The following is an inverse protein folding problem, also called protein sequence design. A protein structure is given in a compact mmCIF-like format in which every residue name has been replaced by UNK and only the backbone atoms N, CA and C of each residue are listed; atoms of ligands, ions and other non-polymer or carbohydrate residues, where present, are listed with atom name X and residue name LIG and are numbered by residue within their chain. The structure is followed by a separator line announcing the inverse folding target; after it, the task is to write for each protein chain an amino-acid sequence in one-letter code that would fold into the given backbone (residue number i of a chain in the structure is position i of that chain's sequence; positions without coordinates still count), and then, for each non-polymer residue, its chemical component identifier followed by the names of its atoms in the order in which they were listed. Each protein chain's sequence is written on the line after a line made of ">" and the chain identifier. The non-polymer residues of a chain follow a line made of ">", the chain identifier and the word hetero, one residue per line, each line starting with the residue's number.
data_IF_348688008846
#
_entry.id   IF_348688008846
#
_cell.length_a   1.000
_cell.length_b   1.000
_cell.length_c   1.000
_cell.angle_alpha   90.00
_cell.angle_beta   90.00
_cell.angle_gamma   90.00
#
_symmetry.space_group_name_H-M   'P 1'
#
loop_
_entity.id
_entity.type
_entity.pdbx_description
1 polymer ?
#
# COMPACT_ATOMS: atom_id res chain seq x y z
N UNK A 1 -9.25 10.60 0.65
CA UNK A 1 -7.89 10.34 1.19
C UNK A 1 -7.55 9.20 1.20
N UNK A 2 -6.27 8.59 0.65
CA UNK A 2 -5.30 7.46 0.57
C UNK A 2 -4.71 6.64 1.66
N UNK A 3 -4.97 5.72 1.76
CA UNK A 3 -4.03 5.32 2.84
C UNK A 3 -2.51 4.65 2.53
N UNK A 4 -1.98 3.80 3.50
CA UNK A 4 -0.86 3.65 3.13
C UNK A 4 -0.73 2.34 2.90
N UNK A 5 -1.31 1.12 2.79
CA UNK A 5 -1.37 -0.16 2.65
C UNK A 5 -1.06 -0.77 1.30
N UNK A 6 -1.10 -2.24 0.80
CA UNK A 6 -0.32 -2.70 -0.64
C UNK A 6 -2.28 -2.60 -1.02
N UNK A 7 -3.14 -2.92 0.07
CA UNK A 7 -4.55 -2.33 -0.71
C UNK A 7 -4.77 -1.14 -1.06
N UNK A 8 -3.82 0.02 -0.80
CA UNK A 8 -3.90 1.52 -1.30
C UNK A 8 -3.54 1.39 -2.41
N UNK A 9 -2.22 0.80 -2.85
CA UNK A 9 -1.79 0.70 -3.98
C UNK A 9 -2.76 -0.14 -5.13
N UNK A 10 -3.23 -0.55 -5.05
CA UNK A 10 -3.71 -1.79 -5.31
C UNK A 10 -5.32 -0.92 -6.05
N UNK A 11 -6.00 -0.57 -5.39
CA UNK A 11 -6.92 0.76 -5.23
C UNK A 11 -6.18 1.41 -6.51
N UNK A 12 -5.08 2.34 -6.10
CA UNK A 12 -4.97 3.65 -7.33
C UNK A 12 -4.11 3.02 -8.36
N UNK A 13 -3.86 2.11 -8.69
CA UNK A 13 -3.97 1.50 -9.80
C UNK A 13 -4.63 1.28 -10.67
N UNK A 14 -5.79 0.77 -9.86
CA UNK A 14 -7.12 0.52 -10.96
C UNK A 14 -8.03 1.94 -11.11
N UNK A 15 -7.86 3.09 -9.90
CA UNK A 15 -7.86 4.08 -10.30
C UNK A 15 -7.12 4.62 -11.33
N UNK A 16 -6.14 4.56 -11.43
CA UNK A 16 -5.55 4.96 -12.80
C UNK A 16 -6.06 5.16 -14.00
N UNK A 17 -5.89 3.33 -14.21
CA UNK A 17 -6.30 2.88 -14.72
C UNK A 17 -8.38 3.58 -14.96
N UNK A 18 -9.24 3.39 -14.50
CA UNK A 18 -10.34 3.73 -14.64
C UNK A 18 -10.13 5.84 -15.14
N UNK A 19 -9.26 5.96 -14.59
CA UNK A 19 -9.49 8.01 -15.14
C UNK A 19 -8.95 7.63 -16.27
N UNK A 20 -8.02 7.07 -16.79
CA UNK A 20 -7.54 7.03 -18.32
C UNK A 20 -8.52 6.45 -19.22
N UNK A 21 -9.58 5.53 -18.85
CA UNK A 21 -10.20 5.57 -19.79
C UNK A 21 -11.31 5.75 -19.87
N UNK A 22 -11.71 7.16 -18.74
CA UNK A 22 -12.70 7.90 -18.70
C UNK A 22 -12.03 9.13 -19.17
N UNK A 23 -10.97 9.47 -19.95
CA UNK A 23 -10.28 10.84 -20.63
C UNK A 23 -9.43 11.63 -19.41
N UNK A 24 -8.98 11.21 -18.18
CA UNK A 24 -8.50 11.53 -17.40
C UNK A 24 -7.02 11.06 -17.38
N UNK A 25 -6.65 11.70 -18.14
CA UNK A 25 -5.24 10.88 -18.40
C UNK A 25 -3.95 11.21 -17.27
N UNK A 26 -4.16 12.26 -16.78
CA UNK A 26 -3.43 12.64 -15.63
C UNK A 26 -3.51 12.30 -14.63
N UNK A 27 -3.05 11.38 -13.50
CA UNK A 27 -3.67 10.70 -11.93
C UNK A 27 -2.41 11.27 -11.42
N UNK A 28 -2.18 11.17 -10.36
CA UNK A 28 -1.31 10.95 -9.16
C UNK A 28 -1.56 9.77 -7.75
N UNK A 29 -0.95 8.84 -7.79
CA UNK A 29 -1.23 8.47 -6.51
C UNK A 29 -0.36 9.43 -5.43
N UNK A 30 -0.78 9.43 -3.82
CA UNK A 30 0.11 10.19 -3.21
C UNK A 30 1.17 9.25 -2.93
N UNK A 31 2.13 9.11 -3.08
CA UNK A 31 3.25 8.36 -3.07
C UNK A 31 3.65 7.54 -1.66
N UNK A 32 3.63 6.91 -1.38
CA UNK A 32 3.53 6.72 0.27
C UNK A 32 2.44 6.58 1.26
N UNK A 33 1.22 7.46 0.58
CA UNK A 33 -0.33 7.01 1.22
C UNK A 33 -0.20 8.44 1.48
N UNK A 34 -1.36 9.40 1.75
CA UNK A 34 -1.44 10.45 2.47
C UNK A 34 -1.55 10.69 3.85
N UNK A 35 -2.10 9.36 4.47
CA UNK A 35 -2.27 9.04 5.93
C UNK A 35 -1.82 7.64 6.35
N UNK A 36 -0.89 7.88 7.56
CA UNK A 36 -0.39 6.80 8.12
C UNK A 36 1.00 6.74 7.84
N UNK A 37 1.70 5.77 8.42
CA UNK A 37 2.94 5.51 8.34
C UNK A 37 3.18 4.15 7.56
N UNK A 38 3.89 4.12 6.56
CA UNK A 38 4.63 2.40 5.85
C UNK A 38 5.65 2.35 6.29
N UNK A 39 6.04 1.34 6.53
CA UNK A 39 6.84 0.38 6.31
C UNK A 39 7.79 0.84 5.08
N UNK A 40 9.05 0.69 5.24
CA UNK A 40 10.36 0.27 4.27
C UNK A 40 9.65 -0.51 2.86
N UNK A 41 9.52 -1.55 3.38
CA UNK A 41 8.93 -2.20 2.34
C UNK A 41 7.65 -1.64 1.21
N UNK A 42 6.96 -1.19 2.00
CA UNK A 42 5.38 -0.88 1.76
C UNK A 42 5.60 0.26 0.75
N UNK A 43 6.42 1.35 1.07
CA UNK A 43 6.91 2.73 1.08
C UNK A 43 7.20 2.58 -0.48
N UNK A 44 9.03 1.36 -0.83
CA UNK A 44 9.17 1.25 -1.32
C UNK A 44 8.01 0.40 -3.21
N UNK A 45 7.04 -0.03 -2.14
CA UNK A 45 6.28 -0.40 -3.50
C UNK A 45 4.87 0.70 -4.30
N UNK A 46 5.14 2.26 -3.52
CA UNK A 46 4.77 2.69 -3.55
C UNK A 46 5.71 3.76 -4.28
N UNK A 47 6.85 4.25 -4.22
CA UNK A 47 7.51 4.37 -4.96
C UNK A 47 8.07 3.99 -6.39
N UNK A 48 8.16 2.45 -6.53
CA UNK A 48 8.12 2.08 -7.67
C UNK A 48 7.01 2.14 -8.57
N UNK A 49 5.68 1.53 -7.67
CA UNK A 49 4.76 2.06 -8.71
C UNK A 49 4.35 3.57 -9.27
N UNK A 50 4.66 5.16 -8.20
CA UNK A 50 4.98 5.90 -8.73
C UNK A 50 5.46 6.29 -10.07
N UNK A 51 7.43 6.25 -9.98
CA UNK A 51 8.03 6.28 -11.22
C UNK A 51 7.37 5.76 -11.84
N UNK A 52 6.20 4.66 -12.18
CA UNK A 52 6.19 3.68 -13.67
C UNK A 52 4.43 4.63 -13.53
N UNK A 53 3.99 5.49 -13.18
CA UNK A 53 2.56 6.18 -13.08
C UNK A 53 2.81 7.42 -14.35
N UNK A 54 1.69 7.82 -14.21
CA UNK A 54 1.18 9.35 -15.23
C UNK A 54 2.51 10.05 -14.65
N UNK A 55 2.08 10.45 -13.19
CA UNK A 55 2.52 11.52 -12.58
C UNK A 55 3.13 11.29 -11.32
N UNK A 56 4.43 10.80 -10.77
CA UNK A 56 5.52 11.00 -9.52
C UNK A 56 4.91 11.94 -8.58
N UNK A 57 4.22 11.46 -7.52
CA UNK A 57 3.93 12.30 -6.37
C UNK A 57 4.20 12.27 -5.22
N UNK A 58 5.51 12.16 -4.17
CA UNK A 58 5.47 11.33 -2.69
C UNK A 58 4.65 13.09 -1.93
N UNK A 59 3.92 12.75 -1.27
CA UNK A 59 2.72 13.05 -0.37
C UNK A 59 2.45 12.34 0.83
N UNK A 60 2.17 13.46 2.10
CA UNK A 60 1.66 13.09 3.11
C UNK A 60 0.94 14.26 3.83
N UNK A 61 0.22 14.11 4.79
CA UNK A 61 -0.97 14.97 5.78
C UNK A 61 0.65 15.87 6.26
N UNK A 62 0.50 16.72 7.12
CA UNK A 62 1.14 17.12 8.26
C UNK A 62 1.80 16.20 9.12
N UNK A 63 0.29 15.63 9.87
CA UNK A 63 0.04 14.70 11.06
C UNK A 63 0.49 13.45 10.92
N UNK A 64 1.56 13.11 9.89
CA UNK A 64 2.41 11.84 9.69
C UNK A 64 3.62 11.87 10.54
N UNK A 65 3.92 11.03 11.29
CA UNK A 65 5.44 10.67 11.67
C UNK A 65 6.78 10.67 10.78
N UNK A 66 6.49 10.02 9.61
CA UNK A 66 7.65 9.78 8.85
C UNK A 66 6.89 10.77 7.67
N UNK A 67 7.70 11.19 7.00
CA UNK A 67 7.50 11.81 5.72
C UNK A 67 7.70 11.29 4.56
N UNK A 68 7.67 11.48 3.38
CA UNK A 68 7.51 10.76 2.36
C UNK A 68 8.86 10.60 1.52
N UNK A 69 9.47 11.57 1.94
CA UNK A 69 11.12 11.74 1.35
C UNK A 69 12.02 10.70 1.41
N UNK A 70 12.69 10.22 0.57
CA UNK A 70 13.37 8.75 1.56
C UNK A 70 14.81 8.85 1.87
N UNK A 71 15.62 9.75 2.20
CA UNK A 71 15.84 9.51 3.02
C UNK A 71 15.14 10.12 5.20
N UNK A 72 13.88 9.75 4.86
CA UNK A 72 13.39 9.86 6.51
C UNK A 72 13.06 8.34 6.93
N UNK A 73 13.34 7.77 6.13
CA UNK A 73 13.28 6.41 6.42
C UNK A 73 14.99 5.86 7.36
N UNK A 74 15.67 6.79 6.93
CA UNK A 74 17.45 6.55 7.59
C UNK A 74 17.78 5.50 7.12
N UNK A 75 17.71 5.08 5.91
CA UNK A 75 17.85 3.52 5.12
C UNK A 75 18.75 4.22 3.90
N UNK A 76 20.27 3.62 3.69
CA UNK A 76 20.47 4.21 2.16
C UNK A 76 20.21 3.16 1.21
N UNK A 77 19.82 2.24 1.64
CA UNK A 77 19.22 1.39 0.26
C UNK A 77 18.11 1.63 -0.31
N UNK A 78 17.04 2.83 1.02
CA UNK A 78 15.86 2.75 0.47
C UNK A 78 15.80 3.86 -0.35
N UNK A 79 16.96 5.12 -0.41
CA UNK A 79 17.48 5.71 -0.45
C UNK A 79 17.94 5.71 -2.30
N UNK A 80 18.77 4.80 -2.20
CA UNK A 80 19.63 3.97 -3.66
C UNK A 80 18.52 3.33 -4.16
N UNK A 81 17.30 3.08 -3.91
CA UNK A 81 16.43 1.94 -4.76
C UNK A 81 15.59 3.17 -5.70
N UNK A 82 14.97 4.50 -4.30
CA UNK A 82 14.34 5.21 -4.79
C UNK A 82 15.22 6.28 -6.48
N UNK A 83 15.68 6.44 -5.91
CA UNK A 83 16.96 7.39 -7.03
C UNK A 83 17.01 6.11 -8.50
N UNK A 84 17.20 4.92 -8.10
CA UNK A 84 17.18 4.17 -9.38
C UNK A 84 15.91 4.08 -10.27
N UNK A 85 14.96 4.10 -9.48
CA UNK A 85 13.61 4.32 -10.06
C UNK A 85 13.33 5.95 -10.75
N UNK A 86 13.14 7.01 -9.96
CA UNK A 86 13.58 8.03 -10.32
C UNK A 86 14.29 8.07 -11.86
N UNK A 87 15.49 8.06 -11.54
CA UNK A 87 16.40 7.57 -12.71
C UNK A 87 15.64 7.08 -14.06
N UNK A 88 15.14 5.81 -13.70
CA UNK A 88 14.35 5.21 -14.30
C UNK A 88 13.28 5.94 -15.01
N UNK A 89 12.54 6.39 -14.31
CA UNK A 89 11.05 7.50 -14.79
C UNK A 89 11.81 8.54 -15.54
N UNK A 90 13.59 9.00 -15.22
CA UNK A 90 13.54 10.68 -16.24
C UNK A 90 14.22 9.71 -17.72
N UNK A 91 14.54 8.52 -17.76
CA UNK A 91 15.33 7.90 -18.87
C UNK A 91 13.37 7.83 -19.81
N UNK A 92 12.18 7.66 -19.11
CA UNK A 92 11.07 6.85 -19.54
C UNK A 92 10.29 8.24 -20.37
N UNK A 93 11.00 9.86 -20.09
CA UNK A 93 10.43 10.63 -20.28
C UNK A 93 10.25 10.97 -21.44
N UNK A 94 10.41 10.47 -22.85
CA UNK A 94 10.45 10.53 -23.66
C UNK A 94 8.84 9.56 -24.37
N UNK A 95 9.32 8.38 -23.45
CA UNK A 95 8.11 7.42 -23.80
C UNK A 95 6.76 8.24 -23.44
N UNK A 96 6.82 8.66 -21.72
CA UNK A 96 5.86 9.72 -21.09
C UNK A 96 4.80 10.22 -21.80
N UNK A 97 6.27 11.40 -22.85
CA UNK A 97 5.86 12.79 -23.53
C UNK A 97 5.11 12.12 -25.00
N UNK A 98 5.66 11.26 -25.16
CA UNK A 98 5.13 10.60 -26.42
C UNK A 98 3.67 10.13 -26.31
N UNK A 99 3.25 9.43 -25.15
CA UNK A 99 2.15 8.95 -24.94
C UNK A 99 0.98 10.34 -24.35
N UNK A 100 1.57 11.22 -23.79
CA UNK A 100 0.93 12.40 -23.58
C UNK A 100 0.51 12.97 -25.14
N UNK A 101 1.09 12.95 -25.73
CA UNK A 101 0.87 13.94 -27.10
C UNK A 101 0.17 12.97 -28.20
N UNK A 102 0.28 11.44 -27.50
CA UNK A 102 -1.14 10.94 -28.27
C UNK A 102 -2.61 11.31 -27.44
N UNK A 103 -2.32 11.12 -26.44
CA UNK A 103 -3.39 11.36 -25.42
C UNK A 103 -4.17 12.69 -25.63
N UNK A 104 -3.75 14.08 -25.84
CA UNK A 104 -3.86 15.16 -26.76
C UNK A 104 -4.50 15.27 -28.08
N UNK A 105 -4.01 14.38 -28.68
CA UNK A 105 -4.62 14.33 -30.15
C UNK A 105 -5.68 13.31 -30.37
N UNK A 106 -5.40 11.97 -30.14
CA UNK A 106 -6.75 11.52 -29.88
C UNK A 106 -7.46 10.39 -29.14
N UNK A 107 -7.05 11.11 -27.52
CA UNK A 107 -7.93 10.44 -26.05
C UNK A 107 -7.16 9.43 -25.98
N UNK A 108 -6.16 8.51 -26.02
CA UNK A 108 -5.37 7.94 -25.94
C UNK A 108 -4.86 7.90 -24.53
N UNK A 109 -5.09 6.60 -23.31
CA UNK A 109 -4.87 7.00 -22.01
C UNK A 109 -3.30 6.95 -22.11
N UNK A 110 -2.67 7.58 -21.05
CA UNK A 110 -1.11 7.64 -20.98
C UNK A 110 -1.07 5.73 -20.57
N UNK A 111 -1.25 5.47 -18.73
CA UNK A 111 -1.29 4.90 -18.20
C UNK A 111 -2.79 3.83 -18.83
N UNK A 112 -2.75 2.56 -19.30
CA UNK A 112 -3.86 2.05 -19.64
C UNK A 112 -4.32 0.34 -19.29
N UNK A 113 -5.32 0.25 -18.84
CA UNK A 113 -5.59 -1.48 -18.83
C UNK A 113 -5.32 -2.57 -20.38
N UNK A 114 -4.92 -3.43 -19.74
CA UNK A 114 -4.60 -4.31 -21.27
C UNK A 114 -5.37 -4.43 -21.95
N UNK A 115 -6.79 -4.64 -21.58
CA UNK A 115 -7.61 -4.34 -23.00
C UNK A 115 -7.86 -3.79 -23.68
N UNK A 116 -7.52 -2.68 -23.44
CA UNK A 116 -7.07 -1.17 -24.06
C UNK A 116 -6.29 -1.55 -25.46
N UNK A 117 -5.38 -2.29 -24.86
CA UNK A 117 -4.39 -2.63 -26.17
C UNK A 117 -4.96 -4.25 -27.04
N UNK A 118 -5.55 -5.10 -26.12
CA UNK A 118 -5.77 -6.06 -26.72
C UNK A 118 -7.57 -6.48 -26.28
N UNK A 119 -8.40 -5.96 -26.86
CA UNK A 119 -10.00 -5.98 -26.54
C UNK A 119 -10.37 -7.32 -26.99
N UNK A 120 -9.97 -8.31 -27.41
CA UNK A 120 -10.57 -9.48 -27.59
C UNK A 120 -9.62 -10.64 -26.91
N UNK A 121 -8.96 -10.23 -26.13
CA UNK A 121 -8.21 -11.40 -24.74
C UNK A 121 -8.92 -10.99 -23.37
N UNK A 122 -9.83 -11.93 -23.22
CA UNK A 122 -10.87 -12.03 -22.10
C UNK A 122 -9.88 -11.76 -20.79
N UNK A 123 -7.94 -12.24 -20.37
CA UNK A 123 -7.54 -12.60 -19.41
C UNK A 123 -7.22 -10.96 -19.41
N UNK A 124 -7.03 -9.85 -20.44
CA UNK A 124 -6.55 -8.80 -20.72
C UNK A 124 -6.97 -7.57 -19.99
N UNK A 125 -8.75 -8.08 -20.57
CA UNK A 125 -9.91 -7.35 -20.13
C UNK A 125 -10.02 -7.33 -18.21
N UNK A 126 -9.97 -8.87 -18.16
CA UNK A 126 -9.94 -8.96 -16.28
C UNK A 126 -9.10 -8.83 -16.00
N UNK A 127 -7.79 -8.12 -16.24
CA UNK A 127 -6.93 -8.20 -15.64
C UNK A 127 -6.78 -6.63 -15.04
N UNK A 128 -6.92 -6.60 -13.63
CA UNK A 128 -6.74 -4.95 -12.62
C UNK A 128 -5.62 -4.76 -12.13
N UNK A 129 -4.92 -5.77 -11.98
CA UNK A 129 -3.52 -5.71 -11.47
C UNK A 129 -2.09 -4.93 -12.42
N UNK A 130 -2.24 -4.89 -13.36
CA UNK A 130 -1.49 -4.61 -14.58
C UNK A 130 -1.93 -3.87 -15.67
N UNK A 131 -0.61 -2.57 -16.10
CA UNK A 131 -1.03 -1.75 -17.23
C UNK A 131 -0.22 -2.11 -18.07
N UNK A 132 -0.16 -1.12 -18.64
CA UNK A 132 0.38 -0.76 -19.90
C UNK A 132 0.86 0.64 -19.49
N UNK A 133 2.32 1.15 -19.89
CA UNK A 133 2.47 2.92 -20.35
C UNK A 133 2.82 2.30 -22.19
N UNK A 134 1.53 3.19 -22.84
CA UNK A 134 1.55 2.97 -24.42
C UNK A 134 1.32 1.74 -24.93
N UNK A 135 1.91 1.42 -25.99
CA UNK A 135 1.15 0.22 -26.59
C UNK A 135 2.40 -0.29 -26.11
N UNK A 136 3.37 -0.60 -25.47
CA UNK A 136 5.10 -1.37 -25.59
C UNK A 136 5.22 -2.31 -24.42
N UNK A 137 5.24 -0.70 -22.76
CA UNK A 137 5.76 -1.41 -21.70
C UNK A 137 4.35 -2.20 -20.91
N UNK A 138 4.60 -2.74 -20.79
CA UNK A 138 3.87 -3.54 -19.74
C UNK A 138 4.29 -3.56 -17.97
N UNK A 139 3.85 -2.86 -16.92
CA UNK A 139 3.94 -2.64 -15.92
C UNK A 139 3.42 -4.04 -14.97
N UNK A 140 4.00 -4.72 -13.79
CA UNK A 140 3.08 -5.45 -12.89
C UNK A 140 3.21 -4.97 -11.19
N UNK A 141 2.49 -4.42 -11.29
CA UNK A 141 3.09 -3.76 -9.52
C UNK A 141 3.03 -4.55 -8.45
N UNK A 142 3.49 -4.78 -7.73
CA UNK A 142 3.98 -6.10 -6.66
C UNK A 142 3.06 -4.91 -5.55
N UNK A 143 2.01 -6.16 -4.73
CA UNK A 143 1.29 -5.77 -3.70
C UNK A 143 1.71 -6.82 -2.72
N UNK A 144 1.49 -6.00 -1.79
CA UNK A 144 1.03 -7.26 -0.42
C UNK A 144 0.10 -8.12 -0.59
N UNK A 145 -0.07 -9.01 0.12
CA UNK A 145 -1.51 -9.45 0.26
C UNK A 145 -2.90 -8.75 0.85
N UNK A 146 -4.11 -9.24 0.35
CA UNK A 146 -5.02 -8.57 0.54
C UNK A 146 -4.99 -8.28 2.15
N UNK A 147 -5.85 -6.72 2.03
CA UNK A 147 -6.07 -6.63 3.59
C UNK A 147 -7.35 -7.61 3.58
N UNK A 148 -7.07 -8.21 5.35
CA UNK A 148 -7.84 -8.59 5.85
C UNK A 148 -8.40 -8.13 7.30
N UNK A 149 -9.32 -8.04 8.12
CA UNK A 149 -9.35 -8.10 9.32
C UNK A 149 -9.04 -9.37 10.28
N UNK A 150 -8.09 -9.41 10.89
CA UNK A 150 -7.66 -10.31 12.05
C UNK A 150 -8.76 -11.33 12.56
N UNK A 151 -8.85 -12.58 11.84
CA UNK A 151 -9.90 -13.10 12.08
C UNK A 151 -9.76 -13.95 13.88
N UNK A 152 -11.27 -14.31 14.16
CA UNK A 152 -10.97 -14.43 15.49
C UNK A 152 -10.19 -16.05 16.07
N UNK A 153 -10.20 -16.85 15.18
CA UNK A 153 -9.39 -18.28 14.79
C UNK A 153 -7.55 -17.42 15.10
N UNK A 154 -7.23 -16.26 15.18
CA UNK A 154 -5.97 -15.72 15.50
C UNK A 154 -5.75 -15.61 16.87
N UNK A 155 -6.67 -15.00 17.59
CA UNK A 155 -6.92 -14.86 18.95
C UNK A 155 -6.55 -16.62 20.04
N UNK A 156 -6.15 -16.29 20.59
CA UNK A 156 -5.24 -17.31 21.46
C UNK A 156 -6.38 -17.29 22.84
N UNK A 157 -6.35 -15.25 23.18
CA UNK A 157 -7.10 -15.53 24.42
C UNK A 157 -8.48 -14.49 23.74
N UNK A 158 -9.66 -14.06 24.40
CA UNK A 158 -10.41 -13.08 24.13
C UNK A 158 -9.77 -11.98 24.61
N UNK A 159 -10.14 -10.41 24.06
CA UNK A 159 -9.51 -9.21 24.35
C UNK A 159 -10.50 -8.46 25.88
N UNK A 160 -9.27 -8.20 26.02
CA UNK A 160 -9.86 -7.44 27.11
C UNK A 160 -9.73 -6.36 27.33
N UNK A 161 -10.64 -5.17 27.84
CA UNK A 161 -10.52 -3.75 27.16
C UNK A 161 -11.22 -3.14 28.51
N UNK A 162 -10.32 -2.15 28.87
CA UNK A 162 -10.39 -0.63 29.64
C UNK A 162 -10.44 0.24 29.57
N UNK A 163 -11.35 1.10 29.80
CA UNK A 163 -11.68 2.51 29.68
C UNK A 163 -11.88 3.04 30.69
N UNK A 164 -10.84 4.57 30.13
CA UNK A 164 -10.46 5.47 31.17
C UNK A 164 -11.47 7.13 31.01
N UNK A 165 -11.28 7.93 31.51
CA UNK A 165 -11.98 9.37 31.17
C UNK A 165 -10.86 10.11 30.54
N UNK A 166 -10.85 10.65 29.65
CA UNK A 166 -9.61 11.80 28.91
C UNK A 166 -8.80 10.81 28.32
N UNK A 167 -8.05 11.41 27.23
CA UNK A 167 -6.92 10.72 26.53
C UNK A 167 -5.84 10.25 27.25
N UNK A 168 -5.10 10.08 28.56
CA UNK A 168 -4.00 9.80 28.94
C UNK A 168 -4.33 8.78 29.71
N UNK A 169 -5.02 7.59 29.54
CA UNK A 169 -5.20 6.18 30.28
C UNK A 169 -4.62 6.62 31.58
N UNK A 170 -5.52 7.21 32.13
CA UNK A 170 -5.08 7.95 33.53
C UNK A 170 -6.35 7.77 34.77
N UNK A 171 -6.37 7.16 35.77
CA UNK A 171 -7.02 7.66 37.27
C UNK A 171 -8.00 6.33 36.95
N UNK A 172 -9.12 6.16 37.40
CA UNK A 172 -9.86 4.94 38.16
C UNK A 172 -10.61 4.45 36.37
N UNK A 173 -10.58 3.54 36.05
CA UNK A 173 -11.30 3.02 35.36
C UNK A 173 -12.81 3.29 35.14
N UNK A 174 -13.36 3.88 34.03
CA UNK A 174 -14.80 3.76 33.82
C UNK A 174 -15.67 2.90 33.17
N UNK A 175 -15.37 2.17 32.73
CA UNK A 175 -15.63 0.58 32.02
C UNK A 175 -14.78 -0.24 31.85
N UNK A 176 -15.17 -2.06 31.44
CA UNK A 176 -14.56 -3.19 31.36
C UNK A 176 -15.17 -3.48 30.43
N UNK A 177 -14.58 -4.25 29.17
CA UNK A 177 -15.37 -5.31 28.08
C UNK A 177 -14.23 -6.02 27.94
N UNK A 178 -14.80 -7.01 27.07
CA UNK A 178 -14.48 -8.38 26.70
C UNK A 178 -15.25 -8.32 25.31
N UNK A 179 -14.16 -8.65 23.61
CA UNK A 179 -14.63 -8.70 22.93
C UNK A 179 -14.02 -10.45 22.38
N UNK A 180 -14.16 -10.86 21.17
CA UNK A 180 -13.57 -11.57 20.52
C UNK A 180 -12.47 -11.46 19.98
N UNK A 181 -12.44 -9.75 19.02
CA UNK A 181 -11.45 -9.56 18.36
C UNK A 181 -11.70 -8.45 18.29
N UNK A 182 -10.41 -7.73 17.98
CA UNK A 182 -9.47 -5.74 18.03
C UNK A 182 -10.61 -5.32 16.89
N UNK A 183 -11.92 -4.95 16.87
CA UNK A 183 -12.67 -4.30 15.81
C UNK A 183 -13.97 -3.21 16.31
N UNK A 184 -13.13 -2.34 16.68
CA UNK A 184 -14.31 -0.65 17.08
C UNK A 184 -14.05 0.21 15.94
N UNK A 185 -15.80 -0.13 15.73
CA UNK A 185 -15.97 1.30 14.94
C UNK A 185 -17.30 2.30 15.49
N UNK A 186 -17.31 3.21 15.96
CA UNK A 186 -18.47 4.02 16.27
C UNK A 186 -18.56 5.11 15.64
N UNK A 187 -19.65 5.40 15.03
CA UNK A 187 -19.96 6.59 14.36
C UNK A 187 -20.48 7.73 15.72
N UNK A 188 -19.74 8.82 16.29
CA UNK A 188 -20.34 9.48 17.19
C UNK A 188 -21.50 8.90 17.92
N UNK A 189 -21.02 7.49 18.53
CA UNK A 189 -21.62 6.74 19.47
C UNK A 189 -20.77 6.23 20.77
N UNK A 190 -20.99 6.21 22.03
CA UNK A 190 -20.28 5.42 22.57
C UNK A 190 -19.92 3.69 22.33
N UNK A 191 -18.79 3.82 22.82
CA UNK A 191 -18.19 2.18 22.05
C UNK A 191 -18.57 1.55 23.09
N UNK A 192 -18.96 1.42 24.64
CA UNK A 192 -19.51 0.73 25.70
C UNK A 192 -20.02 1.82 26.42
N UNK A 193 -21.32 1.16 27.25
CA UNK A 193 -22.10 1.59 28.57
C UNK A 193 -21.17 2.77 29.74
N UNK A 194 -21.53 3.74 29.91
CA UNK A 194 -20.50 4.27 30.83
C UNK A 194 -19.58 5.14 30.31
N UNK A 195 -18.34 4.64 28.77
CA UNK A 195 -17.98 5.22 28.55
C UNK A 195 -18.36 6.65 27.62
N UNK A 196 -17.48 7.88 27.56
CA UNK A 196 -18.22 9.29 26.68
C UNK A 196 -17.93 8.57 25.18
N UNK A 197 -18.95 9.46 24.41
CA UNK A 197 -18.61 9.59 22.82
C UNK A 197 -16.94 10.12 22.02
N UNK A 198 -16.55 11.27 22.98
CA UNK A 198 -15.45 11.55 22.93
C UNK A 198 -14.53 11.78 24.17
N UNK A 199 -13.24 12.34 24.37
CA UNK A 199 -12.54 12.35 25.02
C UNK A 199 -12.10 11.29 26.05
N UNK A 200 -12.14 9.81 25.62
CA UNK A 200 -11.35 8.37 26.35
C UNK A 200 -10.35 8.14 25.34
N UNK A 201 -9.86 7.15 26.69
CA UNK A 201 -9.29 6.59 26.17
C UNK A 201 -9.28 4.84 26.93
N UNK A 202 -8.70 3.78 25.75
CA UNK A 202 -8.54 2.39 26.12
C UNK A 202 -7.61 1.59 25.52
N UNK A 203 -7.34 0.39 26.85
CA UNK A 203 -6.14 -0.21 26.75
C UNK A 203 -6.81 -1.57 26.15
N UNK A 204 -6.24 -2.21 25.30
CA UNK A 204 -6.79 -3.52 24.87
C UNK A 204 -5.41 -4.47 25.28
N UNK A 205 -6.13 -5.51 25.36
CA UNK A 205 -5.08 -6.41 25.94
C UNK A 205 -5.90 -8.13 25.20
N UNK A 206 -4.57 -8.64 24.52
CA UNK A 206 -4.78 -10.56 23.95
C UNK A 206 -3.39 -11.01 23.92
N UNK A 207 -4.12 -12.17 22.85
CA UNK A 207 -2.69 -12.76 22.93
C UNK A 207 -3.15 -13.33 21.60
N UNK A 208 -2.38 -13.22 20.11
CA UNK A 208 -2.65 -13.63 18.69
C UNK A 208 -1.65 -14.78 18.82
N UNK A 209 -2.36 -15.74 17.77
CA UNK A 209 -1.15 -17.09 17.34
C UNK A 209 -2.04 -17.02 16.22
N UNK A 210 -1.13 -16.13 15.07
CA UNK A 210 -1.46 -16.62 13.66
C UNK A 210 -1.35 -17.75 13.37
N UNK A 211 -2.10 -17.77 12.07
CA UNK A 211 -2.52 -19.74 11.69
C UNK A 211 -1.68 -19.86 10.13
N UNK A 212 -0.69 -18.27 9.97
CA UNK A 212 0.06 -17.79 8.29
C UNK A 212 1.31 -17.05 9.24
N UNK A 213 2.02 -16.56 8.32
CA UNK A 213 3.24 -15.49 8.03
C UNK A 213 2.62 -14.25 7.82
N UNK A 214 2.40 -13.24 8.68
CA UNK A 214 1.54 -11.60 8.48
C UNK A 214 2.22 -10.87 8.74
N UNK A 215 1.82 -9.55 7.79
CA UNK A 215 2.26 -8.57 8.49
C UNK A 215 1.20 -7.76 9.03
N UNK A 216 0.77 -7.43 10.42
CA UNK A 216 -0.14 -6.86 11.22
C UNK A 216 -0.11 -5.32 10.99
N UNK A 217 -1.41 -4.53 11.03
CA UNK A 217 -1.41 -3.62 10.79
C UNK A 217 -2.61 -2.80 12.01
N UNK A 218 -3.12 -2.11 12.05
CA UNK A 218 -3.64 -1.30 13.06
C UNK A 218 -4.20 -0.14 12.42
N UNK A 219 -5.33 -0.15 11.98
CA UNK A 219 -6.14 1.32 12.07
C UNK A 219 -6.46 1.90 13.14
N UNK A 220 -6.32 2.98 13.35
CA UNK A 220 -6.95 4.01 14.31
C UNK A 220 -7.56 4.99 13.71
N UNK A 221 -8.50 6.07 14.80
CA UNK A 221 -9.21 6.98 13.97
C UNK A 221 -9.69 7.49 15.87
N UNK A 222 -9.07 8.30 16.74
CA UNK A 222 -7.61 8.96 16.96
C UNK A 222 -6.49 8.11 16.99
N UNK A 223 -6.06 8.39 18.15
CA UNK A 223 -4.35 7.90 18.61
C UNK A 223 -4.05 6.80 19.21
N UNK A 224 -2.92 6.08 18.82
CA UNK A 224 -3.28 4.26 19.43
C UNK A 224 -1.21 4.07 19.23
N UNK A 225 -1.07 3.43 20.21
CA UNK A 225 0.12 2.75 20.23
C UNK A 225 -0.04 1.18 20.45
N UNK A 226 1.00 0.56 20.10
CA UNK A 226 0.25 -0.76 19.77
C UNK A 226 1.93 -1.38 20.06
N UNK A 227 2.16 -2.46 21.35
CA UNK A 227 2.80 -3.60 21.95
C UNK A 227 3.31 -4.60 21.72
N UNK A 228 4.00 -5.36 21.19
CA UNK A 228 3.61 -6.52 20.91
C UNK A 228 5.24 -7.51 21.62
N UNK A 229 4.95 -8.64 22.80
CA UNK A 229 5.61 -8.99 23.62
C UNK A 229 6.35 -7.80 24.28
N UNK A 230 5.68 -6.74 25.00
CA UNK A 230 6.17 -5.76 25.81
C UNK A 230 7.12 -4.47 25.13
N UNK A 231 7.90 -4.92 23.36
CA UNK A 231 8.38 -4.01 22.82
C UNK A 231 7.29 -3.13 22.22
N UNK A 232 7.48 -1.58 22.45
CA UNK A 232 6.64 -0.49 21.51
C UNK A 232 6.90 -0.55 19.67
N UNK A 233 6.23 -1.19 19.02
CA UNK A 233 6.49 -1.48 17.88
C UNK A 233 5.66 -0.59 16.93
N UNK A 234 4.60 0.27 17.07
CA UNK A 234 4.21 0.98 16.79
C UNK A 234 3.21 2.18 17.54
N UNK A 235 3.21 3.90 17.32
CA UNK A 235 3.51 5.05 18.17
C UNK A 235 2.98 5.78 16.87
N UNK A 236 1.79 6.40 17.91
CA UNK A 236 1.01 7.37 16.74
C UNK A 236 -0.01 8.29 17.94
N UNK A 237 0.03 8.96 19.13
CA UNK A 237 -0.35 9.15 19.71
C UNK A 237 -0.73 10.91 19.71
N UNK A 238 -1.82 11.02 18.27
CA UNK A 238 -2.11 12.21 17.53
C UNK A 238 -3.77 12.29 17.31
N UNK A 239 -4.26 13.40 17.41
CA UNK A 239 -5.53 13.35 16.55
C UNK A 239 -5.10 13.64 15.38
N UNK A 240 -6.18 12.83 14.74
CA UNK A 240 -6.14 12.46 13.40
C UNK A 240 -7.17 11.36 12.85
N UNK A 241 -7.94 11.59 11.46
CA UNK A 241 -9.22 10.86 10.80
C UNK A 241 -8.13 9.04 10.61
N UNK A 242 -9.10 8.24 10.58
CA UNK A 242 -8.85 7.28 10.72
C UNK A 242 -7.22 6.73 9.71
N UNK A 243 -6.74 6.25 10.01
CA UNK A 243 -5.20 5.66 9.35
C UNK A 243 -4.94 4.45 9.62
N UNK A 244 -4.34 3.70 8.41
CA UNK A 244 -3.99 2.14 8.52
C UNK A 244 -2.52 2.38 9.17
N UNK A 245 -1.94 1.44 9.66
CA UNK A 245 -0.40 1.72 10.17
C UNK A 245 0.20 0.26 10.15
N UNK A 246 1.41 -0.06 9.56
CA UNK A 246 1.86 -1.23 9.62
C UNK A 246 2.56 -1.48 10.80
N UNK A 247 2.67 -2.49 12.08
CA UNK A 247 2.74 -2.58 13.31
C UNK A 247 4.34 -3.45 13.42
N UNK A 248 4.05 -4.49 12.47
CA UNK A 248 5.20 -5.58 12.72
C UNK A 248 4.52 -6.75 12.06
N UNK A 249 5.75 -7.62 11.55
CA UNK A 249 5.35 -9.02 10.66
C UNK A 249 5.61 -9.78 12.19
N UNK A 250 4.67 -10.73 11.84
CA UNK A 250 4.41 -12.40 12.87
C UNK A 250 4.37 -13.04 11.95
N UNK A 251 5.08 -14.64 13.09
CA UNK A 251 5.51 -15.92 12.43
C UNK A 251 4.18 -16.75 12.77
N UNK A 252 3.48 -17.79 11.86
CA UNK A 252 2.17 -18.39 12.08
C UNK A 252 3.00 -19.15 13.04
N UNK A 253 1.94 -19.75 13.78
CA UNK A 253 2.00 -20.62 14.85
C UNK A 253 2.82 -20.25 16.74
N UNK A 254 3.10 -19.27 16.33
CA UNK A 254 3.53 -18.23 17.67
C UNK A 254 3.34 -16.97 18.33
N UNK A 255 3.01 -17.53 19.70
CA UNK A 255 1.75 -16.66 20.37
C UNK A 255 2.69 -14.92 21.07
N UNK A 256 2.07 -14.01 20.73
CA UNK A 256 2.32 -13.07 20.79
C UNK A 256 1.19 -12.26 21.86
N UNK A 257 1.61 -11.34 22.64
CA UNK A 257 1.29 -10.77 23.85
C UNK A 257 1.16 -9.02 22.94
N UNK A 258 -0.51 -8.89 22.62
CA UNK A 258 -0.73 -7.93 22.07
C UNK A 258 -1.16 -6.64 22.96
N UNK A 259 -0.44 -5.49 23.14
CA UNK A 259 -1.48 -4.33 24.28
C UNK A 259 -1.28 -3.14 22.76
N UNK A 260 -2.78 -2.84 23.19
CA UNK A 260 -2.85 -1.60 22.06
C UNK A 260 -3.52 -0.42 23.58
N UNK A 261 -2.68 0.64 23.58
CA UNK A 261 -3.40 1.85 23.77
C UNK A 261 -3.88 2.53 22.71
N UNK A 262 -4.81 3.11 22.50
CA UNK A 262 -5.88 3.66 21.78
C UNK A 262 -6.81 5.40 22.31
N UNK A 263 -6.86 6.35 22.28
CA UNK A 263 -7.81 7.78 22.53
C UNK A 263 -8.71 7.86 21.31
N UNK A 264 -9.42 8.64 21.83
CA UNK A 264 -10.53 9.22 20.98
C UNK A 264 -10.82 10.73 21.54
N UNK A 265 -10.78 11.80 20.49
CA UNK A 265 -10.66 13.24 20.80
C UNK A 265 -11.86 13.83 20.12
N UNK A 266 -12.12 13.30 18.89
CA UNK A 266 -13.59 13.55 18.46
C UNK A 266 -13.90 13.19 17.15
N UNK A 267 -14.93 13.29 16.44
CA UNK A 267 -15.62 12.42 14.78
C UNK A 267 -15.92 11.23 15.08
N UNK A 268 -15.68 10.25 14.13
CA UNK A 268 -15.91 8.79 14.34
C UNK A 268 -14.80 7.99 14.87
N UNK A 269 -14.99 7.31 15.61
CA UNK A 269 -13.64 6.26 16.21
C UNK A 269 -13.97 5.27 15.45
N UNK A 270 -12.34 4.47 15.70
CA UNK A 270 -11.87 3.57 14.96
C UNK A 270 -10.66 2.93 15.48
N UNK A 271 -10.77 1.56 16.40
CA UNK A 271 -9.68 0.69 16.42
C UNK A 271 -9.51 -0.69 16.00
N UNK A 272 -9.16 -0.69 15.23
CA UNK A 272 -9.36 -2.60 14.46
C UNK A 272 -7.65 -2.72 14.49
N UNK A 273 -7.54 -4.29 14.23
CA UNK A 273 -6.44 -5.28 13.60
C UNK A 273 -6.59 -5.45 12.44
N UNK A 274 -5.81 -5.36 11.45
CA UNK A 274 -6.22 -5.63 10.12
C UNK A 274 -4.64 -6.93 9.83
N UNK A 275 -4.47 -7.58 8.46
CA UNK A 275 -3.06 -7.99 8.46
C UNK A 275 -3.45 -8.04 6.93
N UNK A 276 -2.24 -8.67 6.05
CA UNK A 276 -1.96 -8.81 5.09
C UNK A 276 -1.15 -9.91 5.19
N UNK A 277 -1.15 -11.08 4.11
CA UNK A 277 -0.51 -12.31 4.36
C UNK A 277 0.82 -11.90 3.31
N UNK A 278 1.96 -12.16 4.90
CA UNK A 278 3.21 -12.11 4.07
C UNK A 278 3.20 -12.61 2.59
N UNK A 279 3.62 -12.16 1.54
CA UNK A 279 3.74 -13.05 -0.06
C UNK A 279 5.19 -13.81 1.08
N UNK A 280 4.88 -15.07 0.39
CA UNK A 280 6.36 -16.14 0.10
C UNK A 280 7.18 -15.18 -0.74
N UNK A 281 7.52 -13.77 -1.23
CA UNK A 281 8.06 -14.05 -2.38
C UNK A 281 8.42 -13.72 -3.23
N UNK A 282 7.69 -15.39 -3.49
CA UNK A 282 8.47 -16.36 -4.63
C UNK A 282 7.55 -15.87 -5.98
N UNK A 283 7.07 -15.62 -6.26
CA UNK A 283 6.07 -15.83 -7.75
C UNK A 283 4.90 -15.03 -8.01
N UNK A 284 5.47 -13.84 -8.28
CA UNK A 284 4.01 -12.70 -8.45
C UNK A 284 3.74 -13.44 -10.11
N UNK A 285 2.31 -13.73 -9.86
CA UNK A 285 2.02 -14.04 -11.55
C UNK A 285 1.71 -12.58 -12.20
N UNK A 286 2.39 -12.49 -13.74
CA UNK A 286 2.32 -11.72 -14.42
C UNK A 286 1.37 -12.07 -15.97
N UNK A 287 0.53 -11.64 -16.11
CA UNK A 287 -0.19 -12.08 -17.30
C UNK A 287 0.52 -11.65 -18.46
N UNK A 288 0.99 -12.15 -19.84
CA UNK A 288 1.10 -11.64 -20.79
C UNK A 288 0.79 -11.46 -21.89
N UNK A 289 0.09 -10.76 -22.46
CA UNK A 289 -1.00 -10.60 -23.65
C UNK A 289 -0.18 -11.06 -25.24
N UNK A 290 -0.86 -11.18 -26.17
CA UNK A 290 -0.20 -11.74 -27.34
C UNK A 290 1.09 -10.83 -27.64
N UNK A 291 2.42 -11.33 -28.20
CA UNK A 291 3.67 -10.97 -28.92
C UNK A 291 4.48 -11.78 -28.00
N UNK A 292 5.73 -11.07 -28.27
CA UNK A 292 6.65 -11.59 -27.32
C UNK A 292 7.68 -10.45 -26.56
N UNK A 293 7.55 -10.79 -25.31
CA UNK A 293 7.74 -9.64 -24.25
C UNK A 293 9.47 -10.41 -23.65
N UNK A 294 9.86 -9.14 -23.55
CA UNK A 294 10.94 -9.16 -22.88
C UNK A 294 11.60 -8.29 -21.13
N UNK A 295 11.57 -9.12 -20.42
CA UNK A 295 11.85 -7.93 -18.70
C UNK A 295 12.85 -7.14 -18.63
N UNK A 296 12.78 -6.34 -18.98
CA UNK A 296 13.38 -4.95 -19.08
C UNK A 296 14.53 -5.05 -17.94
N UNK A 297 14.93 -5.56 -16.48
CA UNK A 297 15.70 -5.38 -15.43
C UNK A 297 16.59 -6.91 -16.11
N UNK A 298 15.82 -7.84 -16.65
CA UNK A 298 16.47 -9.22 -16.70
C UNK A 298 17.23 -9.32 -17.83
N UNK A 299 16.22 -8.99 -19.04
CA UNK A 299 16.62 -9.22 -20.40
C UNK A 299 16.15 -10.73 -20.73
N UNK A 300 15.46 -11.47 -20.00
CA UNK A 300 14.58 -12.41 -20.10
C UNK A 300 13.31 -12.55 -21.11
N UNK A 301 13.53 -13.22 -22.06
CA UNK A 301 12.38 -13.46 -22.87
C UNK A 301 11.20 -14.45 -22.78
N UNK A 302 10.29 -13.76 -23.40
CA UNK A 302 9.04 -14.70 -23.13
C UNK A 302 8.04 -14.50 -23.51
N UNK A 303 7.26 -16.21 -24.46
CA UNK A 303 5.95 -15.55 -25.59
C UNK A 303 5.23 -15.43 -24.56
N UNK A 304 3.86 -14.50 -24.89
CA UNK A 304 2.75 -14.09 -24.70
C UNK A 304 1.77 -14.63 -24.54
N UNK A 305 0.16 -14.61 -24.92
CA UNK A 305 -0.96 -15.83 -24.03
C UNK A 305 -0.64 -16.49 -23.14
N UNK A 306 -0.10 -15.91 -22.10
CA UNK A 306 0.16 -17.14 -20.97
C UNK A 306 0.55 -16.32 -19.55
N UNK A 307 0.25 -16.50 -18.54
CA UNK A 307 0.64 -15.87 -16.99
C UNK A 307 1.91 -16.76 -16.68
N UNK A 308 2.70 -15.98 -16.65
CA UNK A 308 4.36 -16.67 -15.91
C UNK A 308 3.87 -15.84 -14.48
N UNK A 309 5.13 -16.93 -13.85
CA UNK A 309 5.34 -16.33 -12.27
C UNK A 309 6.90 -15.95 -12.06
N UNK A 310 6.68 -15.15 -12.10
CA UNK A 310 8.13 -13.61 -11.67
C UNK A 310 8.44 -13.48 -10.37
N UNK A 311 9.46 -14.42 -10.27
CA UNK A 311 10.53 -14.40 -8.63
C UNK A 311 10.67 -12.48 -8.34
N UNK A 312 10.21 -12.24 -7.12
CA UNK A 312 9.65 -10.88 -6.51
C UNK A 312 10.75 -11.25 -5.60
N UNK A 313 11.62 -12.12 -5.45
CA UNK A 313 12.27 -11.78 -3.82
C UNK A 313 13.43 -10.58 -3.49
N UNK A 314 13.54 -9.67 -4.66
CA UNK A 314 14.43 -8.31 -4.06
C UNK A 314 13.63 -7.06 -4.88
N UNK A 315 13.30 -6.63 -3.10
CA UNK A 315 12.87 -5.24 -3.26
C UNK A 315 12.73 -4.28 -4.01
N UNK A 316 13.97 -4.77 -4.82
CA UNK A 316 14.33 -3.79 -5.64
C UNK A 316 14.05 -4.17 -7.18
N UNK A 317 13.20 -4.94 -7.05
CA UNK A 317 12.97 -4.96 -8.43
C UNK A 317 11.09 -5.13 -9.04
N UNK A 318 10.41 -4.48 -9.33
CA UNK A 318 9.37 -3.84 -10.31
C UNK A 318 9.83 -5.10 -11.60
N UNK A 319 8.12 -6.11 -11.74
CA UNK A 319 8.21 -6.61 -12.87
C UNK A 319 7.92 -5.84 -14.01
N UNK A 320 8.95 -5.39 -14.80
CA UNK A 320 8.43 -4.33 -16.17
C UNK A 320 8.86 -5.52 -17.24
N UNK A 321 7.92 -5.05 -18.12
CA UNK A 321 8.37 -6.02 -19.66
C UNK A 321 8.22 -5.39 -21.06
N UNK A 322 9.36 -5.30 -21.83
CA UNK A 322 9.24 -4.59 -23.31
C UNK A 322 8.12 -5.32 -24.16
N UNK A 323 7.81 -4.88 -24.88
CA UNK A 323 7.40 -5.65 -26.30
C UNK A 323 7.94 -5.72 -27.18
N UNK A 324 8.77 -6.74 -27.40
CA UNK A 324 9.45 -7.59 -28.41
C UNK A 324 9.29 -6.40 -30.15
N UNK A 325 9.56 -5.78 -30.64
CA UNK A 325 9.44 -5.65 -32.08
C UNK A 325 8.46 -3.98 -31.73
N UNK A 326 8.17 -3.72 -30.66
CA UNK A 326 7.95 -2.42 -30.27
C UNK A 326 8.94 -0.98 -30.17
N UNK A 327 8.76 0.10 -30.48
CA UNK A 327 9.96 1.10 -29.91
C UNK A 327 9.50 1.97 -28.53
N UNK A 328 10.51 1.88 -27.62
CA UNK A 328 10.10 2.36 -26.63
C UNK A 328 12.04 3.68 -26.34
N UNK A 329 11.27 4.78 -26.67
CA UNK A 329 12.29 6.08 -26.52
C UNK A 329 12.81 6.44 -25.46
N UNK A 330 14.04 6.13 -25.09
CA UNK A 330 15.05 6.75 -23.86
C UNK A 330 15.75 7.66 -23.89
N UNK A 331 16.09 8.31 -22.66
CA UNK A 331 17.28 9.39 -22.90
C UNK A 331 18.05 9.07 -22.19
N UNK A 332 19.22 9.31 -22.49
CA UNK A 332 20.95 8.60 -22.34
C UNK A 332 21.14 9.21 -21.05
N UNK A 333 21.06 10.42 -20.61
CA UNK A 333 21.20 10.61 -19.37
C UNK A 333 20.38 11.89 -18.85
N UNK A 334 19.31 11.49 -18.37
CA UNK A 334 18.04 11.83 -17.68
C UNK A 334 18.40 12.45 -16.50
N UNK A 335 19.19 13.26 -15.95
CA UNK A 335 19.22 13.98 -15.15
C UNK A 335 18.57 15.36 -14.81
N UNK A 336 17.94 15.89 -15.84
CA UNK A 336 17.33 16.83 -15.72
C UNK A 336 15.81 16.87 -16.76
N UNK A 337 14.99 18.01 -17.04
CA UNK A 337 13.94 17.71 -18.13
C UNK A 337 14.47 18.22 -19.49
N UNK A 338 15.83 19.19 -19.54
CA UNK A 338 16.65 19.32 -20.60
C UNK A 338 16.69 17.83 -21.45
N UNK A 339 15.79 17.81 -22.40
CA UNK A 339 16.41 17.01 -23.38
C UNK A 339 17.06 17.33 -25.10
#
# INVERSE_FOLDING_TARGET
>A
DIGTSDQDILEEVTDMIRCGDNCLPYVHPDCGGNNGNPDKDTYLRWMKFGALSTVLRPHCTICVKRFREPWAYDDKAVEDIVRDYINLRYRLLPLLYTEAYKSYRDGSPICRGLGWNYPDDKKALACKTQYMIGSDLLVAPVFGGALNNVPQSFYATPVDVTYYNGRELKGEPIAKARYATVNMYCNHTSPESGVPVYDYSARWETTLCPKKDIALIVEADDGVRVWIDGKLCFDDWACHGAIKSDVCKLTANTMYKVRIEYFQGGGEAACALHYTEQSDGANKPVYLPEGRWMNLFTGKTYDGKKTIRVKVDDVKQLPVFVRMGGAIFTARNAHNTKV
#
